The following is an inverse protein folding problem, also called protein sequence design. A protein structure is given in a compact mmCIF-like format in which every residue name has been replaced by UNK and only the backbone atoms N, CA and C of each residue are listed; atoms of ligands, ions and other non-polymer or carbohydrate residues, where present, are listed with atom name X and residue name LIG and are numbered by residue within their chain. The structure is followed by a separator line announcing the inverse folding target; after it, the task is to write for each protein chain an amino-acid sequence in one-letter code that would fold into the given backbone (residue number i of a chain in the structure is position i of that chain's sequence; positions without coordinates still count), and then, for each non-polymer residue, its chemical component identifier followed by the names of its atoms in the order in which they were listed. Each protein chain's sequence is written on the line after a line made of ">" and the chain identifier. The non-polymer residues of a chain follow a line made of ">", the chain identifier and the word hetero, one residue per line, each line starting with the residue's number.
data_IF_392766122949
#
_entry.id   IF_392766122949
#
_cell.length_a   1.000
_cell.length_b   1.000
_cell.length_c   1.000
_cell.angle_alpha   90.00
_cell.angle_beta   90.00
_cell.angle_gamma   90.00
#
_symmetry.space_group_name_H-M   'P 1'
#
loop_
_entity.id
_entity.type
_entity.pdbx_description
1 polymer ?
#
# COMPACT_ATOMS: atom_id res chain seq x y z
N UNK A 1 11.18 -17.40 -6.69
CA UNK A 1 11.43 -18.54 -5.27
C UNK A 1 10.16 -17.78 -4.23
N UNK A 2 9.18 -18.25 -3.82
CA UNK A 2 8.47 -18.03 -2.69
C UNK A 2 8.91 -17.93 -1.32
N UNK A 3 8.77 -16.99 -0.61
CA UNK A 3 9.57 -16.29 0.71
C UNK A 3 7.89 -16.70 1.61
N UNK A 4 8.16 -16.78 2.77
CA UNK A 4 7.16 -16.14 3.75
C UNK A 4 7.58 -15.71 4.95
N UNK A 5 7.38 -14.71 5.77
CA UNK A 5 7.99 -14.46 6.70
C UNK A 5 7.00 -13.88 7.62
N UNK A 6 6.88 -14.21 9.06
CA UNK A 6 5.87 -13.91 10.33
C UNK A 6 6.66 -13.33 11.43
N UNK A 7 5.76 -12.42 11.50
CA UNK A 7 6.32 -11.57 13.00
C UNK A 7 4.88 -11.13 14.05
N UNK A 8 5.41 -10.80 15.28
CA UNK A 8 4.01 -10.36 16.10
C UNK A 8 4.37 -9.43 15.99
N UNK A 9 2.98 -8.35 15.57
CA UNK A 9 2.89 -7.01 15.79
C UNK A 9 1.86 -6.67 16.71
N UNK A 10 1.62 -5.94 17.54
CA UNK A 10 0.65 -5.14 18.80
C UNK A 10 -0.56 -6.96 19.23
N UNK A 11 0.01 -7.76 19.81
CA UNK A 11 -0.23 -8.71 19.73
C UNK A 11 -1.06 -9.55 18.59
N UNK A 12 -0.96 -9.69 17.33
CA UNK A 12 -1.47 -10.58 16.15
C UNK A 12 -0.12 -10.40 15.49
N UNK A 13 -0.40 -11.58 14.75
CA UNK A 13 0.90 -12.23 13.66
C UNK A 13 0.47 -11.63 12.60
N UNK A 14 1.73 -10.91 11.96
CA UNK A 14 1.61 -9.86 11.02
C UNK A 14 2.75 -11.20 9.95
N UNK A 15 1.70 -11.65 8.94
CA UNK A 15 2.47 -12.22 7.92
C UNK A 15 2.84 -11.91 6.31
N UNK A 16 3.69 -12.12 5.82
CA UNK A 16 4.23 -11.36 4.11
C UNK A 16 4.63 -12.68 3.38
N UNK A 17 3.56 -12.68 2.32
CA UNK A 17 4.10 -13.47 1.52
C UNK A 17 4.93 -12.93 0.25
N UNK A 18 6.12 -13.37 -0.37
CA UNK A 18 6.74 -12.37 -0.99
C UNK A 18 7.07 -13.68 -2.34
N UNK A 19 6.99 -13.00 -3.71
CA UNK A 19 7.16 -14.39 -4.66
C UNK A 19 6.01 -15.21 -5.12
N UNK A 20 4.69 -15.38 -4.31
CA UNK A 20 3.71 -15.84 -4.81
C UNK A 20 2.98 -15.32 -5.34
N UNK A 21 2.78 -14.32 -5.95
CA UNK A 21 1.76 -13.47 -6.85
C UNK A 21 2.37 -12.59 -7.55
N UNK A 22 2.26 -12.08 -8.79
CA UNK A 22 2.39 -10.48 -9.20
C UNK A 22 3.84 -10.81 -9.44
N UNK A 23 4.16 -12.07 -10.07
CA UNK A 23 5.26 -12.56 -10.21
C UNK A 23 5.97 -11.33 -11.66
N UNK A 24 4.90 -10.52 -12.53
CA UNK A 24 5.56 -9.35 -12.88
C UNK A 24 5.71 -7.69 -12.87
N UNK A 25 5.27 -8.18 -11.46
CA UNK A 25 5.72 -6.03 -10.90
C UNK A 25 7.24 -6.46 -10.23
N UNK A 26 7.95 -5.33 -10.26
CA UNK A 26 9.08 -4.92 -9.78
C UNK A 26 9.34 -5.73 -8.17
N UNK A 27 8.26 -5.59 -7.74
CA UNK A 27 8.07 -5.99 -5.92
C UNK A 27 6.72 -6.48 -6.15
N UNK A 28 6.76 -7.24 -4.87
CA UNK A 28 5.05 -7.50 -4.70
C UNK A 28 5.25 -8.24 -3.58
N UNK A 29 4.27 -7.92 -2.20
CA UNK A 29 4.18 -8.28 -0.96
C UNK A 29 2.39 -8.77 -0.76
N UNK A 30 1.99 -9.76 -0.61
CA UNK A 30 0.86 -10.10 0.04
C UNK A 30 1.23 -10.21 1.55
N UNK A 31 0.19 -9.21 1.87
CA UNK A 31 0.10 -8.84 3.13
C UNK A 31 -1.10 -9.67 4.57
N UNK A 32 -0.92 -10.41 5.48
CA UNK A 32 -1.35 -10.78 6.07
C UNK A 32 -1.81 -10.21 7.68
N UNK A 33 -2.87 -9.54 8.42
CA UNK A 33 -2.68 -8.97 9.45
C UNK A 33 -3.72 -9.44 10.10
N UNK A 34 -3.62 -10.12 11.12
CA UNK A 34 -5.48 -10.92 11.47
C UNK A 34 -5.55 -12.12 10.06
N UNK A 35 -7.43 -11.52 9.94
CA UNK A 35 -8.02 -12.26 8.89
C UNK A 35 -8.04 -10.68 7.66
N UNK A 36 -7.24 -9.95 7.72
CA UNK A 36 -7.27 -8.59 7.46
C UNK A 36 -5.93 -9.07 5.73
N UNK A 37 -5.89 -9.00 4.45
CA UNK A 37 -5.12 -9.08 3.45
C UNK A 37 -5.15 -8.44 2.75
N UNK A 38 -3.94 -7.81 2.30
CA UNK A 38 -3.72 -6.82 1.24
C UNK A 38 -2.72 -7.30 0.46
N UNK A 39 -2.90 -7.19 -1.20
CA UNK A 39 -1.74 -7.17 -1.87
C UNK A 39 -1.42 -5.75 -2.16
N UNK A 40 -0.40 -5.57 -2.01
CA UNK A 40 0.81 -4.85 -2.30
C UNK A 40 2.20 -4.61 -3.89
N UNK A 41 1.66 -4.20 -4.77
CA UNK A 41 2.73 -4.27 -5.91
C UNK A 41 3.08 -2.27 -5.86
N UNK A 42 4.54 -3.01 -6.75
CA UNK A 42 5.22 -1.86 -6.83
C UNK A 42 5.94 -2.03 -8.36
N UNK A 43 5.32 -1.02 -9.16
CA UNK A 43 5.98 -1.10 -10.77
C UNK A 43 6.49 -0.02 -11.28
N UNK A 44 7.71 -0.04 -12.09
CA UNK A 44 8.28 1.47 -12.40
C UNK A 44 8.05 1.15 -13.72
N UNK A 45 8.38 2.19 -14.68
CA UNK A 45 8.77 2.19 -15.46
C UNK A 45 10.32 2.15 -16.16
N UNK A 46 10.29 1.22 -17.42
CA UNK A 46 11.99 1.08 -17.90
C UNK A 46 12.97 2.66 -18.31
N UNK A 47 12.14 3.86 -18.67
CA UNK A 47 12.05 4.51 -19.44
C UNK A 47 11.33 5.72 -18.78
N UNK A 48 12.03 6.83 -18.37
CA UNK A 48 11.38 8.03 -18.28
C UNK A 48 10.03 8.52 -18.95
N UNK A 49 9.26 9.22 -19.24
CA UNK A 49 8.55 9.66 -19.99
C UNK A 49 8.82 11.25 -20.68
N UNK A 50 9.16 11.94 -22.29
CA UNK A 50 9.66 12.85 -22.30
C UNK A 50 9.50 14.13 -22.00
N UNK A 51 9.71 15.26 -21.89
CA UNK A 51 8.89 16.50 -21.31
C UNK A 51 8.87 16.31 -19.88
N UNK A 52 8.68 15.53 -18.90
CA UNK A 52 8.15 15.71 -17.73
C UNK A 52 9.51 15.82 -16.84
N UNK A 53 9.52 17.14 -16.01
CA UNK A 53 10.29 17.58 -14.97
C UNK A 53 10.16 17.25 -13.63
N UNK A 54 8.88 16.20 -13.16
CA UNK A 54 8.55 15.61 -11.72
C UNK A 54 8.55 14.49 -11.90
N UNK A 55 9.10 13.66 -10.51
CA UNK A 55 8.80 12.64 -10.32
C UNK A 55 6.96 12.30 -10.07
N UNK A 56 7.13 10.93 -11.63
CA UNK A 56 5.26 10.92 -11.69
C UNK A 56 5.07 9.48 -10.68
N UNK A 57 4.87 9.72 -9.20
CA UNK A 57 4.35 8.85 -7.85
C UNK A 57 2.77 8.60 -8.41
N UNK A 58 2.24 7.29 -8.80
CA UNK A 58 0.53 6.99 -8.26
C UNK A 58 0.79 6.17 -7.12
N UNK A 59 0.22 6.45 -6.43
CA UNK A 59 -0.35 5.13 -5.45
C UNK A 59 -2.09 5.17 -5.39
N UNK A 60 -2.39 3.51 -5.65
CA UNK A 60 -3.51 3.55 -6.04
C UNK A 60 -3.96 2.51 -4.57
N UNK A 61 -4.90 2.81 -3.91
CA UNK A 61 -5.70 1.90 -2.83
C UNK A 61 -6.90 1.43 -3.13
N UNK A 62 -7.43 -0.11 -3.55
CA UNK A 62 -8.10 -0.08 -3.80
C UNK A 62 -9.00 -1.31 -2.99
N UNK A 63 -10.56 -0.96 -2.50
CA UNK A 63 -11.11 -1.57 -1.87
C UNK A 63 -12.39 -2.04 -2.70
N UNK A 64 -12.17 -3.65 -2.84
CA UNK A 64 -12.94 -4.53 -3.47
C UNK A 64 -13.98 -5.17 -2.60
N UNK A 65 -15.09 -4.86 -3.36
CA UNK A 65 -16.32 -5.25 -2.71
C UNK A 65 -16.72 -6.65 -2.67
N UNK A 66 -15.87 -7.74 -2.63
CA UNK A 66 -15.75 -9.39 -2.69
C UNK A 66 -14.94 -8.98 -1.37
N UNK A 67 -14.09 -8.39 -0.80
CA UNK A 67 -13.25 -8.56 0.43
C UNK A 67 -13.96 -8.40 1.85
N UNK A 68 -15.38 -7.65 1.53
CA UNK A 68 -16.79 -8.48 2.35
C UNK A 68 -17.80 -9.06 1.76
N UNK A 69 -17.08 -10.01 1.23
CA UNK A 69 -18.30 -11.18 0.60
C UNK A 69 -19.54 -10.55 0.07
N UNK A 70 -19.35 -9.10 -0.59
CA UNK A 70 -20.75 -8.21 -1.29
C UNK A 70 -20.23 -8.56 -2.77
N UNK A 71 -21.18 -8.33 -3.84
CA UNK A 71 -21.24 -8.20 -4.96
C UNK A 71 -21.34 -6.83 -5.31
N UNK A 72 -20.51 -5.76 -6.36
CA UNK A 72 -21.09 -4.83 -6.84
C UNK A 72 -22.76 -4.64 -7.04
N UNK A 73 -23.32 -3.95 -6.82
CA UNK A 73 -25.32 -3.52 -7.25
C UNK A 73 -25.47 -2.70 -8.23
N UNK A 74 -24.80 -2.56 -8.90
CA UNK A 74 -24.71 -1.55 -10.09
C UNK A 74 -25.26 -2.93 -11.19
N UNK A 75 -25.97 -2.32 -12.58
CA UNK A 75 -26.61 -3.33 -13.63
C UNK A 75 -25.38 -4.16 -14.21
N UNK A 76 -24.13 -3.30 -14.43
CA UNK A 76 -23.34 -4.11 -14.83
C UNK A 76 -22.27 -5.01 -13.80
N UNK A 77 -22.66 -5.13 -12.63
CA UNK A 77 -21.96 -5.85 -11.99
C UNK A 77 -19.95 -5.17 -11.78
N UNK A 78 -20.21 -4.42 -11.69
CA UNK A 78 -18.63 -3.46 -11.57
C UNK A 78 -18.49 -2.84 -10.52
N UNK A 79 -17.33 -2.74 -10.14
CA UNK A 79 -17.09 -1.87 -8.99
C UNK A 79 -16.55 -0.24 -9.70
N UNK A 80 -17.51 0.91 -8.89
CA UNK A 80 -17.15 2.11 -9.57
C UNK A 80 -15.64 2.77 -9.43
N UNK A 81 -16.04 4.17 -9.15
CA UNK A 81 -14.63 5.14 -8.65
C UNK A 81 -14.38 4.73 -6.98
N UNK A 82 -12.81 5.11 -7.31
CA UNK A 82 -12.80 4.75 -5.91
C UNK A 82 -13.17 5.51 -4.86
N UNK A 83 -13.46 4.91 -3.25
CA UNK A 83 -14.41 5.59 -2.24
C UNK A 83 -13.56 6.93 -2.22
N UNK A 84 -13.52 7.97 -1.14
CA UNK A 84 -13.24 9.38 -0.70
C UNK A 84 -12.10 8.53 0.37
N UNK A 85 -12.79 7.95 1.01
CA UNK A 85 -11.69 7.27 1.82
C UNK A 85 -10.61 6.35 1.06
N UNK A 86 -10.34 5.72 0.10
CA UNK A 86 -9.77 5.14 -1.06
C UNK A 86 -9.03 5.99 -1.16
N UNK A 87 -9.73 7.11 -1.59
CA UNK A 87 -8.79 8.57 -2.14
C UNK A 87 -7.86 9.31 -0.99
N UNK A 88 -8.36 9.41 0.20
CA UNK A 88 -7.59 9.58 1.27
C UNK A 88 -6.23 8.91 1.74
N UNK A 89 -6.74 7.32 1.96
CA UNK A 89 -5.70 6.82 2.04
C UNK A 89 -4.61 6.53 0.93
N UNK A 90 -4.75 6.36 -0.06
CA UNK A 90 -3.40 6.59 -1.26
C UNK A 90 -2.76 7.99 -1.14
N UNK A 91 -3.93 8.79 -0.73
CA UNK A 91 -2.58 10.05 -0.48
C UNK A 91 -1.92 9.67 1.33
N UNK A 92 -2.67 9.05 2.47
CA UNK A 92 -1.72 8.95 3.21
C UNK A 92 -0.27 8.24 2.82
N UNK A 93 -0.53 7.38 1.86
CA UNK A 93 0.75 6.46 1.75
C UNK A 93 1.66 6.77 0.88
N UNK A 94 1.26 8.07 -0.40
CA UNK A 94 2.06 8.74 -1.23
C UNK A 94 3.17 10.15 -0.30
N UNK A 95 2.34 10.80 0.60
CA UNK A 95 3.13 11.41 1.60
C UNK A 95 4.38 11.40 2.09
N UNK A 96 4.26 10.28 2.89
CA UNK A 96 5.87 9.54 3.58
C UNK A 96 6.45 8.88 2.43
N UNK A 97 6.11 8.23 1.34
CA UNK A 97 6.91 7.75 0.73
C UNK A 97 7.77 8.48 -0.25
N UNK A 98 7.06 9.73 -0.77
CA UNK A 98 7.39 9.94 -1.89
C UNK A 98 8.90 11.02 -1.85
N UNK A 99 9.22 11.18 -0.43
CA UNK A 99 10.48 12.00 -0.25
C UNK A 99 11.64 10.71 -0.27
N UNK A 100 11.44 9.65 0.08
CA UNK A 100 12.32 8.61 0.27
C UNK A 100 12.59 8.08 -1.33
N UNK A 101 12.12 8.48 -2.38
CA UNK A 101 12.78 8.98 -3.70
C UNK A 101 13.87 9.88 -4.07
N UNK A 102 14.71 8.81 -4.49
CA UNK A 102 15.70 10.31 -5.09
C UNK A 102 15.03 10.93 -5.99
N UNK A 103 15.56 12.51 -5.37
CA UNK A 103 15.05 13.38 -6.55
C UNK A 103 15.20 13.75 -8.11
N UNK A 104 16.57 13.36 -8.64
CA UNK A 104 16.99 13.13 -10.34
C UNK A 104 15.67 11.72 -10.57
N UNK A 105 15.53 10.94 -9.73
CA UNK A 105 14.62 10.07 -10.52
C UNK A 105 13.15 10.52 -11.24
N UNK A 106 12.93 10.07 -12.59
CA UNK A 106 12.04 10.83 -13.23
C UNK A 106 11.33 9.36 -14.32
N UNK A 107 11.63 8.26 -13.52
CA UNK A 107 10.80 7.00 -14.25
C UNK A 107 9.46 7.11 -13.41
N UNK A 108 8.46 6.22 -14.30
CA UNK A 108 6.77 6.41 -13.68
C UNK A 108 6.76 5.52 -12.45
N UNK A 109 6.34 5.87 -11.70
CA UNK A 109 6.27 4.98 -10.32
C UNK A 109 5.01 4.13 -10.13
N UNK A 110 4.21 3.17 -10.06
CA UNK A 110 2.51 3.14 -9.79
C UNK A 110 3.18 2.06 -8.53
N UNK A 111 2.31 2.27 -7.19
CA UNK A 111 2.12 1.43 -6.11
C UNK A 111 0.66 1.52 -5.69
N UNK A 112 0.59 0.14 -6.16
CA UNK A 112 -0.93 -0.37 -6.16
C UNK A 112 -1.48 -1.67 -5.06
N UNK A 113 -2.36 -1.02 -4.13
CA UNK A 113 -2.63 -1.55 -2.96
C UNK A 113 -4.15 -2.20 -3.17
N UNK A 114 -4.29 -3.57 -2.98
CA UNK A 114 -5.63 -4.27 -3.05
C UNK A 114 -5.81 -5.08 -2.08
N UNK A 115 -7.00 -4.23 -1.24
CA UNK A 115 -7.74 -5.17 -0.30
C UNK A 115 -8.58 -6.11 -0.64
N UNK A 116 -7.93 -7.29 -0.26
CA UNK A 116 -8.45 -8.62 -0.82
C UNK A 116 -9.43 -9.33 0.50
N UNK A 117 -9.14 -9.29 1.60
CA UNK A 117 -10.02 -9.58 2.69
C UNK A 117 -10.30 -8.64 3.67
N UNK A 118 -11.26 -8.25 4.86
CA UNK A 118 -11.14 -7.37 5.71
C UNK A 118 -11.31 -8.08 7.02
N UNK A 119 -10.73 -7.49 7.85
CA UNK A 119 -11.24 -7.88 9.37
C UNK A 119 -10.98 -6.69 9.74
N UNK A 120 -12.93 -6.28 10.62
CA UNK A 120 -13.26 -4.85 11.32
C UNK A 120 -12.42 -4.53 12.36
N UNK A 121 -11.62 -5.47 13.32
CA UNK A 121 -10.30 -4.95 14.00
C UNK A 121 -9.05 -5.14 13.43
N UNK A 122 -8.85 -5.03 12.17
CA UNK A 122 -7.13 -4.78 11.62
C UNK A 122 -7.71 -3.65 10.10
N UNK A 123 -7.29 -2.33 10.54
CA UNK A 123 -7.32 -1.61 9.36
C UNK A 123 -6.87 -1.88 7.99
N UNK A 124 -7.23 -2.22 6.96
CA UNK A 124 -6.63 -2.40 5.57
C UNK A 124 -6.02 -0.95 5.32
N UNK A 125 -5.66 -0.07 5.54
CA UNK A 125 -4.76 1.27 5.19
C UNK A 125 -3.54 1.12 6.13
N UNK A 126 -3.54 0.39 7.43
CA UNK A 126 -2.10 0.30 8.01
C UNK A 126 -1.53 -0.72 7.24
N UNK A 127 -2.41 -1.56 7.04
CA UNK A 127 -1.36 -2.94 6.28
C UNK A 127 -0.81 -2.64 4.94
N UNK A 128 -1.89 -1.89 4.26
CA UNK A 128 -1.59 -1.56 2.95
C UNK A 128 -0.44 -0.34 3.18
N UNK A 129 0.07 0.71 4.03
CA UNK A 129 0.92 1.09 3.68
C UNK A 129 2.14 0.11 4.48
N UNK A 130 2.33 -0.15 5.12
CA UNK A 130 3.85 -1.49 5.74
C UNK A 130 3.67 -2.37 4.07
N UNK A 131 2.73 -2.42 3.48
CA UNK A 131 2.81 -3.52 2.32
C UNK A 131 3.45 -2.33 1.23
N UNK A 132 2.83 -1.54 0.75
CA UNK A 132 3.29 -0.46 -0.16
C UNK A 132 4.70 -0.24 0.55
N UNK A 133 5.13 0.08 1.46
CA UNK A 133 6.42 -0.03 2.05
C UNK A 133 7.77 -1.17 1.69
N UNK A 134 7.43 -2.29 1.94
CA UNK A 134 7.87 -3.83 1.60
C UNK A 134 7.99 -3.74 0.28
N UNK A 135 7.03 -3.66 -0.44
CA UNK A 135 6.84 -3.87 -1.86
C UNK A 135 7.87 -3.28 -2.53
N UNK A 136 7.79 -1.71 -2.25
CA UNK A 136 9.55 -0.79 -2.59
C UNK A 136 10.31 -1.30 -2.17
N UNK A 137 10.64 -1.47 -1.21
CA UNK A 137 12.23 -1.88 -0.59
C UNK A 137 12.77 -3.04 -1.12
N UNK A 138 11.79 -4.28 -1.59
CA UNK A 138 11.87 -5.45 -1.88
C UNK A 138 12.31 -5.26 -3.79
N UNK A 139 11.92 -4.17 -4.05
CA UNK A 139 11.37 -3.92 -5.88
C UNK A 139 13.28 -3.42 -5.75
N UNK A 140 13.51 -3.81 -7.39
CA UNK A 140 15.09 -2.44 -8.01
C UNK A 140 14.48 -1.28 -8.31
N UNK A 141 13.58 -0.58 -7.45
CA UNK A 141 12.96 0.75 -7.89
C UNK A 141 14.04 1.38 -6.44
N UNK A 142 15.13 2.27 -6.86
CA UNK A 142 15.78 3.12 -6.28
C UNK A 142 14.77 3.85 -4.90
N UNK A 143 14.88 3.19 -3.64
CA UNK A 143 14.06 3.61 -2.54
C UNK A 143 15.07 3.80 -1.38
N UNK A 144 14.68 4.97 -0.33
CA UNK A 144 15.53 5.38 0.59
C UNK A 144 14.90 5.00 2.03
N UNK A 145 14.11 3.89 1.57
CA UNK A 145 13.45 3.68 2.88
C UNK A 145 14.01 1.77 3.76
N UNK A 146 12.87 1.55 4.61
CA UNK A 146 11.20 1.63 4.34
C UNK A 146 10.57 2.35 5.39
N UNK A 147 9.42 2.89 5.26
CA UNK A 147 8.69 3.37 5.58
C UNK A 147 7.51 3.00 6.65
N UNK A 148 7.40 3.56 7.77
CA UNK A 148 6.68 3.63 8.92
C UNK A 148 5.84 4.83 9.46
N UNK A 149 4.29 4.89 9.65
CA UNK A 149 4.13 6.75 9.64
C UNK A 149 2.60 6.46 10.59
N UNK A 150 2.92 6.47 11.57
CA UNK A 150 1.06 6.39 12.12
C UNK A 150 1.69 7.05 13.43
N UNK A 151 2.65 6.88 14.24
CA UNK A 151 2.97 6.84 15.26
C UNK A 151 2.35 8.80 15.93
N UNK A 152 2.80 10.03 14.93
CA UNK A 152 3.09 11.58 15.32
C UNK A 152 1.48 11.95 15.19
N UNK A 153 0.70 11.40 14.34
CA UNK A 153 -1.13 12.04 14.89
C UNK A 153 -1.55 11.48 16.11
N UNK A 154 -1.33 10.61 16.86
CA UNK A 154 -1.80 9.83 17.96
C UNK A 154 -1.34 11.03 18.53
N UNK A 155 0.08 10.97 19.17
CA UNK A 155 0.74 11.93 19.57
C UNK A 155 -0.04 12.97 19.84
N UNK A 156 -0.15 13.84 18.65
CA UNK A 156 -0.53 15.27 18.54
C UNK A 156 -2.49 15.13 19.02
N UNK A 157 -2.64 14.10 19.06
CA UNK A 157 -3.92 13.79 19.56
C UNK A 157 -4.46 13.81 21.34
N UNK A 158 -3.32 12.91 21.48
CA UNK A 158 -2.97 12.74 23.36
C UNK A 158 -2.24 13.70 23.60
N UNK A 159 -1.77 14.98 23.33
CA UNK A 159 -1.43 16.10 24.10
C UNK A 159 -2.44 16.84 24.29
N UNK A 160 -3.69 17.19 23.62
CA UNK A 160 -4.36 18.41 23.23
C UNK A 160 -5.78 17.80 24.21
N UNK A 161 -5.51 16.52 24.93
CA UNK A 161 -6.79 15.62 25.61
C UNK A 161 -6.08 16.11 27.44
N UNK A 162 -4.93 16.46 27.14
CA UNK A 162 -4.21 16.76 28.68
C UNK A 162 -4.36 18.28 28.88
N UNK A 163 -4.52 18.78 28.24
CA UNK A 163 -4.71 20.62 28.14
C UNK A 163 -6.33 20.89 28.77
#
# INVERSE_FOLDING_TARGET
>A
MFKQYTMELAGRTLRVDVGRVCAQANGAALMHYGDTVVLSTATASKEPREGIDFFPLSVEYEEKMYAVGKIPGGFNKREGKASENAILTSRVIDRPMRPLFPKDYRNDVTLNNMVMAVDPECRPELVAMIGASIATCISDIPFDGPCAVSYTHLRAHETLSDL
#
